data_IF_628017756003
#
_entry.id   IF_628017756003
#
_cell.length_a   1.000
_cell.length_b   1.000
_cell.length_c   1.000
_cell.angle_alpha   90.00
_cell.angle_beta   90.00
_cell.angle_gamma   90.00
#
_symmetry.space_group_name_H-M   'P 1'
#
loop_
_entity.id
_entity.type
_entity.pdbx_description
1 polymer ?
#
# COMPACT_ATOMS: atom_id res chain seq x y z
N UNK A 1 41.84 -6.55 -10.61
CA UNK A 1 40.57 -6.15 -10.03
C UNK A 1 40.22 -6.52 -8.75
N UNK A 2 39.91 -5.77 -7.54
CA UNK A 2 40.21 -6.75 -6.09
C UNK A 2 39.04 -7.48 -5.97
N UNK A 3 39.12 -9.14 -6.03
CA UNK A 3 37.94 -9.66 -5.73
C UNK A 3 37.20 -9.43 -4.60
N UNK A 4 35.49 -9.41 -4.98
CA UNK A 4 34.61 -8.57 -3.68
C UNK A 4 34.22 -10.17 -2.82
N UNK A 5 34.63 -9.81 -1.45
CA UNK A 5 34.71 -10.51 -0.83
C UNK A 5 33.31 -10.26 0.00
N UNK A 6 32.45 -11.27 -0.33
CA UNK A 6 30.81 -11.01 0.04
C UNK A 6 31.01 -11.23 1.79
N UNK A 7 31.90 -12.22 2.16
CA UNK A 7 31.46 -12.67 3.77
C UNK A 7 31.80 -11.52 4.88
N UNK A 8 32.80 -10.43 4.11
CA UNK A 8 33.21 -9.33 5.25
C UNK A 8 32.14 -8.29 5.04
N UNK A 9 32.00 -8.01 3.48
CA UNK A 9 31.14 -6.57 3.03
C UNK A 9 30.09 -6.34 4.19
N UNK A 10 29.76 -4.88 3.91
CA UNK A 10 28.59 -4.20 4.30
C UNK A 10 27.50 -4.34 2.82
N UNK A 11 26.15 -4.18 3.20
CA UNK A 11 25.32 -4.80 2.44
C UNK A 11 24.26 -3.28 2.72
N UNK A 12 23.87 -3.10 1.01
CA UNK A 12 22.54 -1.90 1.03
C UNK A 12 21.42 -3.12 0.62
N UNK A 13 20.43 -2.78 1.50
CA UNK A 13 19.25 -3.07 1.51
C UNK A 13 18.04 -2.28 1.73
N UNK A 14 16.93 -2.31 0.50
CA UNK A 14 16.25 -0.49 0.33
C UNK A 14 16.85 0.46 0.85
N UNK A 15 17.75 0.87 -0.11
CA UNK A 15 18.89 2.02 -0.11
C UNK A 15 19.59 2.37 1.33
N UNK A 16 19.18 1.40 2.28
CA UNK A 16 19.90 1.36 3.78
C UNK A 16 21.09 0.62 3.78
N UNK A 17 22.21 1.35 3.83
CA UNK A 17 23.36 0.61 3.75
C UNK A 17 23.68 0.09 5.47
N UNK A 18 24.92 -0.83 5.94
CA UNK A 18 25.36 -0.89 7.07
C UNK A 18 25.51 -2.60 7.32
N UNK A 19 24.58 -3.61 6.69
CA UNK A 19 23.91 -4.56 7.24
C UNK A 19 25.43 -5.79 6.94
N UNK A 20 25.00 -6.67 7.98
CA UNK A 20 25.73 -7.88 7.70
C UNK A 20 25.39 -8.83 6.61
N UNK A 21 25.90 -9.89 5.76
CA UNK A 21 25.02 -10.88 4.74
C UNK A 21 24.19 -11.71 5.35
N UNK A 22 24.13 -12.00 6.63
CA UNK A 22 23.19 -12.92 7.47
C UNK A 22 22.04 -11.98 7.68
N UNK A 23 21.92 -10.95 8.01
CA UNK A 23 20.86 -9.70 7.89
C UNK A 23 20.54 -9.26 6.83
N UNK A 24 21.12 -9.13 5.57
CA UNK A 24 20.67 -8.68 4.31
C UNK A 24 20.04 -10.23 3.83
N UNK A 25 20.28 -11.50 3.87
CA UNK A 25 20.20 -12.61 3.32
C UNK A 25 18.61 -12.86 3.83
N UNK A 26 18.00 -12.61 5.33
CA UNK A 26 16.78 -12.78 6.03
C UNK A 26 15.86 -11.36 5.26
N UNK A 27 16.71 -10.54 5.20
CA UNK A 27 15.70 -9.09 4.37
C UNK A 27 15.60 -9.17 3.11
N UNK A 28 16.21 -9.99 2.34
CA UNK A 28 16.56 -9.89 0.99
C UNK A 28 14.85 -11.36 0.64
N UNK A 29 15.36 -12.65 1.43
CA UNK A 29 14.56 -13.19 1.65
C UNK A 29 12.86 -13.40 1.95
N UNK A 30 12.81 -12.16 2.62
CA UNK A 30 11.96 -11.91 2.77
C UNK A 30 11.23 -10.93 1.71
N UNK A 31 11.50 -10.00 1.21
CA UNK A 31 11.32 -9.36 0.01
C UNK A 31 11.05 -9.61 -1.54
N UNK A 32 11.71 -10.84 -1.71
CA UNK A 32 12.27 -11.98 -3.02
C UNK A 32 11.14 -12.57 -2.65
N UNK A 33 9.70 -13.57 -3.49
CA UNK A 33 9.81 -14.37 -3.69
C UNK A 33 10.33 -15.29 -3.92
N UNK A 34 11.32 -15.39 -5.06
CA UNK A 34 12.07 -16.15 -5.77
C UNK A 34 13.37 -15.88 -6.26
N UNK A 35 14.15 -16.68 -6.12
CA UNK A 35 15.78 -16.52 -6.04
C UNK A 35 15.71 -15.70 -7.87
N UNK A 36 15.08 -16.17 -8.48
CA UNK A 36 15.15 -15.04 -9.94
C UNK A 36 14.47 -13.91 -9.49
N UNK A 37 14.19 -13.27 -9.14
CA UNK A 37 13.57 -11.91 -8.46
C UNK A 37 14.58 -11.18 -7.76
N UNK A 38 15.40 -11.86 -6.25
CA UNK A 38 16.64 -11.68 -6.17
C UNK A 38 17.68 -11.36 -7.06
N UNK A 39 18.18 -12.51 -7.66
CA UNK A 39 19.47 -12.34 -8.94
C UNK A 39 19.10 -11.36 -9.79
N UNK A 40 17.94 -10.99 -10.48
CA UNK A 40 17.11 -9.68 -11.32
C UNK A 40 17.71 -8.45 -10.50
N UNK A 41 17.28 -8.13 -9.54
CA UNK A 41 16.86 -6.62 -8.86
C UNK A 41 18.39 -6.51 -8.39
N UNK A 42 19.16 -7.71 -7.40
CA UNK A 42 20.34 -6.94 -6.34
C UNK A 42 21.59 -7.68 -7.36
N UNK A 43 21.71 -8.64 -8.23
CA UNK A 43 22.99 -9.17 -8.99
C UNK A 43 23.01 -8.54 -10.43
N UNK A 44 23.10 -7.04 -10.26
CA UNK A 44 23.16 -6.19 -11.44
C UNK A 44 24.27 -6.24 -11.63
N UNK A 45 25.60 -6.44 -11.24
CA UNK A 45 26.97 -6.56 -12.07
C UNK A 45 27.55 -8.05 -11.97
N UNK A 46 28.28 -8.20 -12.71
CA UNK A 46 28.86 -9.44 -12.94
C UNK A 46 29.88 -10.01 -11.16
N UNK A 47 30.50 -8.66 -10.61
CA UNK A 47 31.26 -8.92 -9.71
C UNK A 47 30.36 -9.19 -8.54
N UNK A 48 29.39 -9.45 -8.84
CA UNK A 48 28.31 -10.36 -7.60
C UNK A 48 27.77 -11.65 -8.33
N UNK A 49 28.11 -12.01 -8.97
CA UNK A 49 27.71 -13.94 -9.61
C UNK A 49 27.77 -14.67 -8.73
N UNK A 50 29.15 -14.61 -7.68
CA UNK A 50 30.07 -15.48 -7.04
C UNK A 50 28.57 -15.56 -5.71
N UNK A 51 27.98 -13.85 -4.98
CA UNK A 51 27.06 -13.96 -4.55
C UNK A 51 26.06 -14.42 -4.82
N UNK A 52 25.68 -14.35 -5.98
CA UNK A 52 24.52 -14.80 -6.52
C UNK A 52 24.27 -16.32 -6.78
N UNK A 53 25.42 -17.26 -6.28
CA UNK A 53 25.37 -18.47 -6.70
C UNK A 53 25.31 -18.91 -5.08
N UNK A 54 26.26 -17.95 -4.37
CA UNK A 54 25.81 -18.64 -2.87
C UNK A 54 24.70 -18.50 -2.14
N UNK A 55 23.85 -16.95 -2.14
CA UNK A 55 22.57 -17.22 -2.57
C UNK A 55 21.44 -18.22 -2.42
N UNK A 56 21.88 -18.84 -3.98
CA UNK A 56 21.01 -19.79 -4.26
C UNK A 56 21.26 -20.92 -3.82
N UNK A 57 22.44 -21.19 -3.55
CA UNK A 57 22.65 -22.32 -2.78
C UNK A 57 21.99 -22.73 -1.06
N UNK A 58 21.75 -21.37 -0.63
CA UNK A 58 21.39 -21.23 0.63
C UNK A 58 19.89 -20.69 0.70
N UNK A 59 18.88 -20.55 -0.70
CA UNK A 59 17.92 -19.74 -0.21
C UNK A 59 16.70 -20.40 0.21
N UNK A 60 16.84 -22.13 0.19
CA UNK A 60 15.95 -22.44 0.90
C UNK A 60 15.91 -22.41 2.29
N UNK A 61 17.21 -22.28 3.15
CA UNK A 61 17.68 -22.05 4.23
C UNK A 61 17.28 -20.97 5.17
N UNK A 62 17.58 -19.67 4.14
CA UNK A 62 17.29 -18.44 4.82
C UNK A 62 16.05 -18.51 5.13
N UNK A 63 15.82 -18.34 7.01
CA UNK A 63 14.52 -17.78 7.81
C UNK A 63 14.53 -16.43 7.07
N UNK A 64 13.26 -16.01 6.60
CA UNK A 64 13.17 -14.67 6.07
C UNK A 64 12.76 -13.72 7.63
N UNK A 65 12.77 -12.17 7.71
CA UNK A 65 12.36 -11.39 8.79
C UNK A 65 10.76 -11.56 9.03
N UNK A 66 10.64 -11.74 10.58
CA UNK A 66 9.14 -11.93 10.60
C UNK A 66 8.30 -10.63 10.93
N UNK A 67 7.06 -10.37 11.18
CA UNK A 67 6.57 -9.41 10.83
C UNK A 67 6.46 -9.07 12.63
N UNK A 68 6.66 -10.38 13.68
CA UNK A 68 6.81 -10.06 15.05
C UNK A 68 7.98 -9.53 15.48
N UNK A 69 9.22 -9.73 14.61
CA UNK A 69 10.61 -9.17 15.22
C UNK A 69 10.80 -7.74 14.47
N UNK A 70 10.29 -7.63 12.91
CA UNK A 70 9.68 -6.06 12.77
C UNK A 70 8.93 -5.24 13.46
N UNK A 71 8.03 -5.54 14.38
CA UNK A 71 7.49 -4.96 15.72
C UNK A 71 8.38 -4.42 16.76
N UNK A 72 8.62 -5.75 16.85
CA UNK A 72 9.86 -5.02 18.03
C UNK A 72 11.52 -4.75 17.60
N UNK A 73 11.24 -4.06 16.88
CA UNK A 73 12.89 -3.90 16.43
C UNK A 73 12.87 -1.98 17.11
N UNK A 74 13.78 -2.02 17.93
CA UNK A 74 13.72 -0.40 18.54
C UNK A 74 14.20 0.52 17.38
N UNK A 75 15.25 -0.01 16.43
CA UNK A 75 15.59 1.31 15.58
C UNK A 75 14.40 1.54 14.49
N UNK A 76 13.92 2.77 14.51
CA UNK A 76 13.16 2.89 13.41
C UNK A 76 13.45 3.00 11.81
N UNK A 77 14.55 2.94 11.26
CA UNK A 77 14.94 2.90 10.39
C UNK A 77 15.61 1.03 9.85
N UNK A 78 16.12 0.46 10.58
CA UNK A 78 15.98 -1.01 10.13
C UNK A 78 14.36 -1.44 10.46
N UNK A 79 13.60 -1.01 11.22
CA UNK A 79 11.86 -1.11 11.59
C UNK A 79 11.58 -1.11 10.25
N UNK A 80 11.64 0.09 9.41
CA UNK A 80 11.23 0.26 8.45
C UNK A 80 11.43 -0.45 7.28
N UNK A 81 12.85 -0.62 7.08
CA UNK A 81 13.13 -1.82 5.83
C UNK A 81 12.97 -3.00 6.20
N UNK A 82 12.27 -3.54 7.65
CA UNK A 82 11.88 -4.79 7.77
C UNK A 82 10.38 -4.89 7.01
N UNK A 83 9.45 -3.68 7.15
CA UNK A 83 8.08 -3.48 6.73
C UNK A 83 8.45 -3.49 5.49
N UNK A 84 9.30 -2.95 4.64
CA UNK A 84 9.27 -2.58 3.05
C UNK A 84 9.80 -3.88 2.80
N UNK A 85 10.35 -4.84 3.23
CA UNK A 85 10.43 -6.31 2.71
C UNK A 85 9.85 -7.21 3.44
N UNK A 86 9.16 -7.03 4.31
CA UNK A 86 7.85 -7.92 4.07
C UNK A 86 6.82 -7.71 3.47
N UNK A 87 6.65 -6.15 3.24
CA UNK A 87 5.23 -5.67 1.99
C UNK A 87 3.89 -6.08 2.82
N UNK A 88 3.12 -4.81 2.48
CA UNK A 88 1.97 -4.53 3.23
C UNK A 88 0.97 -5.75 3.38
N UNK A 89 0.55 -6.50 1.89
CA UNK A 89 -0.19 -8.00 1.90
C UNK A 89 0.42 -8.63 2.86
N UNK A 90 1.41 -8.97 3.23
CA UNK A 90 2.12 -10.38 4.09
C UNK A 90 1.60 -9.65 5.40
N UNK A 91 1.79 -8.07 6.11
CA UNK A 91 1.62 -7.21 6.73
C UNK A 91 0.09 -7.55 7.50
N UNK A 92 -0.79 -7.49 6.56
CA UNK A 92 -2.49 -6.83 7.06
C UNK A 92 -2.56 -8.76 7.30
N UNK A 93 -2.59 -9.71 6.12
CA UNK A 93 -2.64 -11.33 6.51
C UNK A 93 -2.22 -11.68 7.63
N UNK A 94 -0.89 -11.48 8.48
CA UNK A 94 -0.72 -11.67 9.35
C UNK A 94 -1.33 -11.26 10.98
N UNK A 95 -1.84 -9.83 10.36
CA UNK A 95 -2.90 -9.59 11.39
C UNK A 95 -4.00 -9.46 11.68
N UNK A 96 -4.25 -10.25 10.33
CA UNK A 96 -6.03 -10.84 10.87
C UNK A 96 -7.38 -9.68 10.89
N UNK A 97 -6.82 -8.87 9.99
CA UNK A 97 -7.93 -7.61 10.72
C UNK A 97 -9.46 -7.71 10.31
N UNK A 98 -10.37 -7.25 10.61
CA UNK A 98 -11.85 -7.94 10.40
C UNK A 98 -12.33 -6.63 9.33
N UNK A 99 -12.59 -7.30 8.78
CA UNK A 99 -13.58 -6.74 7.39
C UNK A 99 -14.59 -6.11 7.75
N UNK A 100 -15.12 -4.99 7.44
CA UNK A 100 -16.51 -4.13 7.86
C UNK A 100 -17.43 -3.34 7.39
N UNK A 101 -16.47 -3.65 5.93
CA UNK A 101 -17.54 -2.88 4.99
C UNK A 101 -16.78 -3.68 3.69
N UNK A 102 -17.72 -3.78 2.14
CA UNK A 102 -17.10 -4.33 0.71
C UNK A 102 -18.19 -3.36 -0.31
N UNK A 103 -17.74 -2.43 -0.70
CA UNK A 103 -18.31 -1.71 -1.86
C UNK A 103 -17.15 -1.82 -3.39
N UNK A 104 -18.42 -2.24 -4.22
CA UNK A 104 -17.97 -2.13 -5.97
C UNK A 104 -18.60 -1.47 -6.41
N UNK A 105 -18.12 -0.57 -7.18
CA UNK A 105 -18.05 0.89 -8.01
C UNK A 105 -17.59 -0.17 -9.67
N UNK A 106 -18.78 -0.75 -10.38
CA UNK A 106 -18.65 -0.66 -11.87
C UNK A 106 -18.45 0.49 -12.73
N UNK A 107 -17.63 0.52 -13.41
CA UNK A 107 -17.38 1.86 -14.52
C UNK A 107 -17.08 1.32 -15.63
N UNK A 108 -17.03 1.84 -16.34
CA UNK A 108 -16.92 1.63 -18.20
C UNK A 108 -16.08 3.04 -18.55
N UNK A 109 -15.38 2.45 -19.54
CA UNK A 109 -14.25 3.33 -19.84
C UNK A 109 -14.12 3.39 -21.48
N UNK A 110 -13.69 4.42 -22.14
CA UNK A 110 -13.41 4.08 -23.65
C UNK A 110 -11.40 3.90 -23.44
N UNK A 111 -11.05 2.98 -24.20
CA UNK A 111 -9.66 2.23 -24.67
C UNK A 111 -9.57 2.27 -26.15
N UNK A 112 -7.98 2.23 -26.37
CA UNK A 112 -7.78 2.53 -27.92
C UNK A 112 -6.77 0.60 -27.61
N UNK A 113 -7.23 0.48 -29.06
CA UNK A 113 -6.33 -0.50 -29.32
C UNK A 113 -5.26 -0.51 -30.24
N UNK A 114 -4.42 -1.50 -30.59
CA UNK A 114 -3.60 -1.84 -30.88
C UNK A 114 -3.82 -0.86 -32.81
N UNK A 115 -4.98 -0.85 -33.19
CA UNK A 115 -5.21 0.37 -34.20
C UNK A 115 -5.40 1.42 -34.29
N UNK A 116 -5.40 1.92 -33.32
CA UNK A 116 -6.26 3.62 -31.86
C UNK A 116 -7.58 3.78 -32.18
N UNK A 117 -7.95 2.09 -32.76
CA UNK A 117 -10.00 2.25 -32.54
C UNK A 117 -9.87 2.36 -30.84
N UNK A 118 -10.90 2.83 -31.03
CA UNK A 118 -11.89 3.06 -29.40
C UNK A 118 -12.87 1.79 -29.00
N UNK A 119 -12.86 1.10 -28.07
CA UNK A 119 -13.64 0.19 -27.61
C UNK A 119 -13.74 0.57 -26.08
N UNK A 120 -14.83 0.12 -25.38
CA UNK A 120 -15.52 0.32 -24.34
C UNK A 120 -14.66 -0.82 -23.27
N UNK A 121 -14.58 -0.32 -22.22
CA UNK A 121 -13.87 -1.93 -21.18
C UNK A 121 -14.14 -1.43 -20.11
N UNK A 122 -15.20 -2.29 -19.51
CA UNK A 122 -15.75 -2.57 -18.21
C UNK A 122 -15.22 -2.95 -16.93
N UNK A 123 -15.11 -2.26 -15.99
CA UNK A 123 -13.77 -3.16 -14.98
C UNK A 123 -14.72 -2.37 -13.47
N UNK A 124 -14.45 -3.13 -12.56
CA UNK A 124 -15.07 -3.40 -11.78
C UNK A 124 -14.14 -2.90 -10.68
N UNK A 125 -14.25 -1.92 -9.84
CA UNK A 125 -13.71 -1.10 -8.66
C UNK A 125 -13.85 -1.36 -7.10
N UNK A 126 -13.10 -2.58 -6.78
CA UNK A 126 -13.09 -3.35 -5.28
C UNK A 126 -12.74 -2.46 -3.99
N UNK A 127 -13.31 -1.78 -3.10
CA UNK A 127 -13.01 -1.42 -1.97
C UNK A 127 -13.21 -2.03 -0.73
N UNK A 128 -12.86 -2.38 0.26
CA UNK A 128 -12.50 -3.43 1.26
C UNK A 128 -11.94 -2.83 2.48
N UNK A 129 -13.02 -1.97 3.53
CA UNK A 129 -12.86 -1.41 4.87
C UNK A 129 -12.60 -2.28 5.41
N UNK A 130 -11.46 -2.43 6.45
CA UNK A 130 -11.09 -2.75 7.45
C UNK A 130 -10.74 -2.72 9.30
N UNK A 131 -10.78 -3.04 10.08
CA UNK A 131 -10.80 -2.80 10.97
C UNK A 131 -9.13 -3.59 11.71
N UNK A 132 -8.11 -3.01 12.15
CA UNK A 132 -6.95 -3.92 12.77
C UNK A 132 -7.19 -2.98 14.52
N UNK A 133 -7.33 -4.22 15.27
CA UNK A 133 -6.92 -4.05 16.70
C UNK A 133 -5.56 -3.47 17.08
N UNK A 134 -5.76 -2.47 17.95
CA UNK A 134 -4.28 -1.37 17.98
C UNK A 134 -3.33 -1.93 18.59
N UNK A 135 -4.05 -2.74 19.85
CA UNK A 135 -3.23 -4.09 20.39
C UNK A 135 -2.35 -4.56 19.44
N UNK A 136 -2.62 -5.06 18.24
CA UNK A 136 -2.31 -5.95 17.16
C UNK A 136 -0.65 -5.48 16.77
N UNK A 137 -0.82 -4.27 16.88
CA UNK A 137 0.14 -3.52 15.91
C UNK A 137 1.21 -2.71 17.03
N UNK A 138 0.56 -2.67 17.89
CA UNK A 138 1.14 -2.03 19.83
C UNK A 138 1.79 -3.07 20.68
N UNK A 139 1.86 -4.10 20.48
CA UNK A 139 2.29 -4.86 21.38
C UNK A 139 3.80 -5.03 22.50
N UNK A 140 3.18 -4.32 23.68
CA UNK A 140 4.63 -4.09 24.41
C UNK A 140 5.13 -2.74 24.02
N UNK A 141 3.64 -1.69 24.39
CA UNK A 141 4.00 -0.58 24.79
C UNK A 141 3.64 -0.20 26.25
N UNK A 142 4.51 0.40 26.91
CA UNK A 142 4.07 0.12 28.82
C UNK A 142 3.00 1.50 28.98
N UNK A 143 1.60 1.21 28.03
CA UNK A 143 0.55 2.51 28.23
C UNK A 143 -0.14 1.88 28.65
N UNK A 144 -0.56 1.90 29.98
CA UNK A 144 -1.85 1.49 30.32
C UNK A 144 -3.37 1.57 29.63
N UNK A 145 -3.23 2.50 28.94
CA UNK A 145 -4.34 2.08 28.09
C UNK A 145 -4.38 1.34 26.36
N UNK A 146 -5.53 0.29 26.36
CA UNK A 146 -5.60 -0.15 25.26
C UNK A 146 -5.37 1.08 23.63
N UNK A 147 -4.52 0.79 22.54
CA UNK A 147 -4.36 1.04 21.67
C UNK A 147 -5.51 1.04 21.18
N UNK A 148 -5.82 2.56 20.65
CA UNK A 148 -7.29 2.82 19.57
C UNK A 148 -6.95 1.73 18.46
N UNK A 149 -8.52 1.30 18.14
CA UNK A 149 -8.16 0.60 16.81
C UNK A 149 -7.82 1.43 15.27
N UNK A 150 -7.32 0.82 14.60
CA UNK A 150 -6.71 1.06 13.20
C UNK A 150 -7.60 0.92 11.70
N UNK A 151 -7.83 2.01 10.95
CA UNK A 151 -8.75 1.30 10.14
C UNK A 151 -7.98 2.06 9.38
N UNK A 152 -7.99 0.68 8.08
CA UNK A 152 -7.56 0.91 6.22
C UNK A 152 -9.12 0.67 5.31
N UNK A 153 -8.51 1.24 4.41
CA UNK A 153 -9.49 0.90 3.11
C UNK A 153 -8.51 0.23 1.92
N UNK A 154 -8.86 -1.17 1.80
CA UNK A 154 -8.04 -1.80 0.97
C UNK A 154 -8.59 -1.78 -0.66
N UNK A 155 -7.49 -1.34 -1.49
CA UNK A 155 -7.91 -0.57 -3.23
C UNK A 155 -6.96 -1.34 -4.47
N UNK A 156 -7.27 -1.50 -5.34
CA UNK A 156 -5.99 -1.98 -6.45
C UNK A 156 -6.07 -0.78 -7.11
N UNK A 157 -4.93 -0.77 -8.17
CA UNK A 157 -4.36 -0.34 -9.54
C UNK A 157 -5.39 -0.66 -10.15
N UNK A 158 -6.09 0.01 -10.96
CA UNK A 158 -6.87 -0.04 -12.15
C UNK A 158 -6.00 -0.25 -13.54
N UNK A 159 -4.85 0.23 -13.25
CA UNK A 159 -3.68 0.20 -14.36
C UNK A 159 -2.44 -1.12 -13.85
N UNK A 160 -2.13 -0.94 -13.21
CA UNK A 160 -0.91 -2.15 -12.48
C UNK A 160 -1.77 -3.12 -11.78
N UNK A 161 -2.65 -3.38 -11.28
CA UNK A 161 -3.05 -4.60 -10.44
C UNK A 161 -2.21 -4.66 -8.99
N UNK A 162 -1.81 -3.53 -8.86
CA UNK A 162 -1.19 -3.16 -7.30
C UNK A 162 -2.17 -3.03 -6.01
N UNK A 163 -1.83 -4.30 -5.49
CA UNK A 163 -2.74 -3.85 -4.14
C UNK A 163 -2.16 -2.75 -3.19
N UNK A 164 -3.59 -2.34 -2.84
CA UNK A 164 -3.17 -0.74 -1.79
C UNK A 164 -3.70 -0.48 -1.08
N UNK A 165 -3.16 -0.42 0.50
CA UNK A 165 -4.01 0.09 1.91
C UNK A 165 -3.45 0.97 2.26
N UNK A 166 -4.98 2.27 2.74
CA UNK A 166 -4.40 3.43 2.61
C UNK A 166 -5.69 3.90 4.36
N UNK A 167 -4.14 3.79 5.13
CA UNK A 167 -4.91 4.27 6.45
C UNK A 167 -5.87 5.61 6.61
N UNK A 168 -7.72 5.14 7.45
CA UNK A 168 -8.68 6.40 6.84
C UNK A 168 -8.58 6.35 8.76
N UNK A 169 -9.05 7.79 8.99
CA UNK A 169 -9.31 7.82 11.00
C UNK A 169 -11.05 7.09 10.87
N UNK A 170 -11.29 6.94 11.97
CA UNK A 170 -12.32 6.03 12.19
C UNK A 170 -13.66 7.17 11.77
N UNK A 171 -13.48 8.49 12.00
CA UNK A 171 -14.77 9.40 11.27
C UNK A 171 -14.67 9.15 9.68
N UNK A 172 -13.64 8.51 8.82
CA UNK A 172 -13.83 8.50 7.47
C UNK A 172 -14.45 7.38 7.12
N UNK A 173 -14.09 5.88 8.30
CA UNK A 173 -14.27 4.68 8.33
C UNK A 173 -15.61 4.75 8.50
N UNK A 174 -16.73 5.48 8.98
CA UNK A 174 -18.24 4.99 9.90
C UNK A 174 -18.86 6.48 9.40
N UNK A 175 -19.92 6.47 8.77
CA UNK A 175 -21.20 7.38 8.37
C UNK A 175 -22.32 7.22 9.35
N UNK A 176 -22.58 8.43 10.11
CA UNK A 176 -23.67 8.57 11.27
C UNK A 176 -25.34 8.18 10.19
N UNK A 177 -26.21 7.55 10.67
CA UNK A 177 -27.33 6.89 9.72
C UNK A 177 -28.43 7.14 10.93
N UNK A 178 -28.83 8.28 10.55
CA UNK A 178 -29.80 9.46 11.27
C UNK A 178 -31.43 8.18 11.22
N UNK A 179 -31.61 7.33 10.55
CA UNK A 179 -32.75 6.45 10.49
C UNK A 179 -32.71 5.80 11.77
N UNK A 180 -31.26 5.23 11.87
CA UNK A 180 -31.12 3.95 12.71
C UNK A 180 -30.11 4.09 13.56
N UNK A 181 -29.71 5.62 13.69
CA UNK A 181 -29.10 6.07 15.13
C UNK A 181 -28.10 5.46 15.69
N UNK A 182 -27.23 4.86 14.65
CA UNK A 182 -26.19 4.02 14.29
C UNK A 182 -24.79 4.60 13.62
N UNK A 183 -24.15 3.97 14.09
CA UNK A 183 -22.42 4.63 12.56
C UNK A 183 -22.36 3.23 11.89
N UNK A 184 -22.47 2.98 10.38
CA UNK A 184 -22.36 2.16 9.68
C UNK A 184 -21.26 2.15 9.00
N UNK A 185 -19.96 1.50 8.87
CA UNK A 185 -19.06 1.36 8.32
C UNK A 185 -19.25 1.72 6.59
N UNK A 186 -18.44 2.60 5.76
CA UNK A 186 -18.61 2.98 4.52
C UNK A 186 -17.25 2.68 4.17
N UNK A 187 -17.12 1.93 3.27
CA UNK A 187 -15.83 1.88 2.12
C UNK A 187 -15.39 2.80 1.56
N UNK A 188 -16.61 3.20 0.70
CA UNK A 188 -16.38 4.68 -0.59
C UNK A 188 -16.13 5.51 -0.10
N UNK A 189 -16.94 5.99 1.67
CA UNK A 189 -16.63 7.12 2.28
C UNK A 189 -15.16 7.34 2.39
N UNK A 190 -14.42 5.77 3.02
CA UNK A 190 -13.20 5.75 3.49
C UNK A 190 -12.27 6.24 2.13
N UNK A 191 -12.73 5.37 0.75
CA UNK A 191 -11.59 6.25 -0.26
C UNK A 191 -11.49 7.62 -0.63
N UNK A 192 -13.16 8.03 -0.56
CA UNK A 192 -13.45 9.19 -1.25
C UNK A 192 -12.35 10.56 -0.49
N UNK A 193 -12.50 9.97 1.49
CA UNK A 193 -11.76 11.17 2.14
C UNK A 193 -10.49 10.49 2.17
N UNK A 194 -9.66 9.90 1.52
CA UNK A 194 -8.33 9.81 0.95
C UNK A 194 -7.83 10.92 0.11
N UNK A 195 -8.81 11.63 -1.09
CA UNK A 195 -8.35 12.34 -1.77
C UNK A 195 -9.10 13.96 -1.39
N UNK A 196 -8.18 14.56 -1.38
CA UNK A 196 -8.34 16.24 -1.25
C UNK A 196 -8.14 16.89 -2.22
N UNK A 197 -9.09 17.96 -2.25
CA UNK A 197 -9.41 18.99 -3.67
C UNK A 197 -9.52 20.49 -2.69
N UNK A 198 -9.12 21.36 -3.76
CA UNK A 198 -9.76 23.03 -3.04
C UNK A 198 -10.11 24.04 -3.89
N UNK A 199 -10.77 22.90 -4.54
CA UNK A 199 -12.00 23.78 -5.42
C UNK A 199 -13.53 24.05 -5.14
N UNK A 200 -14.32 24.75 -5.03
CA UNK A 200 -15.83 24.24 -4.89
C UNK A 200 -16.20 24.31 -6.36
N UNK A 201 -17.81 23.63 -6.20
CA UNK A 201 -18.46 22.91 -7.31
C UNK A 201 -17.32 22.61 -8.32
N UNK A 202 -16.74 21.45 -8.64
CA UNK A 202 -16.01 21.04 -9.34
C UNK A 202 -17.18 20.19 -10.28
N UNK A 203 -16.42 20.05 -11.35
CA UNK A 203 -16.77 19.45 -12.48
C UNK A 203 -16.95 18.24 -13.15
N UNK A 204 -15.52 17.74 -12.77
CA UNK A 204 -15.33 16.28 -12.81
C UNK A 204 -13.94 15.99 -12.18
N UNK A 205 -13.42 14.91 -11.88
CA UNK A 205 -12.46 14.43 -11.10
C UNK A 205 -11.87 13.58 -11.75
N UNK A 206 -10.53 13.25 -12.50
CA UNK A 206 -9.80 13.02 -12.83
C UNK A 206 -8.56 12.06 -11.79
N UNK A 207 -8.50 10.79 -12.00
CA UNK A 207 -7.53 10.33 -10.57
C UNK A 207 -6.69 9.77 -11.84
N UNK A 208 -4.96 9.68 -11.60
CA UNK A 208 -3.79 8.84 -12.29
C UNK A 208 -3.07 8.18 -11.94
N UNK A 209 -3.52 7.00 -10.99
CA UNK A 209 -2.42 6.41 -9.68
C UNK A 209 -2.88 7.66 -8.71
N UNK A 210 -1.49 8.10 -8.18
CA UNK A 210 -1.69 8.90 -6.98
C UNK A 210 -1.92 10.77 -7.53
N UNK A 211 -1.85 10.81 -8.57
CA UNK A 211 -2.71 12.38 -9.59
C UNK A 211 -4.03 11.95 -9.17
N UNK A 212 -4.76 13.80 -8.27
CA UNK A 212 -5.64 13.91 -8.88
C UNK A 212 -5.81 15.25 -9.54
N UNK A 213 -6.13 15.50 -10.90
CA UNK A 213 -6.61 16.42 -11.96
C UNK A 213 -8.48 16.90 -11.57
N UNK A 214 -8.71 18.10 -11.04
CA UNK A 214 -10.07 18.78 -11.07
C UNK A 214 -10.43 19.27 -12.24
N UNK A 215 -11.25 19.06 -12.80
CA UNK A 215 -11.94 20.21 -13.68
C UNK A 215 -12.89 21.42 -13.29
N UNK A 216 -12.63 22.18 -13.31
CA UNK A 216 -13.66 23.79 -13.08
C UNK A 216 -14.47 24.07 -14.43
N UNK A 217 -15.52 24.20 -13.01
CA UNK A 217 -16.99 25.07 -13.26
C UNK A 217 -17.05 26.51 -13.64
N UNK A 218 -17.95 26.97 -14.36
CA UNK A 218 -17.77 28.33 -14.46
C UNK A 218 -17.93 29.20 -12.53
N UNK A 219 -18.57 28.51 -11.48
CA UNK A 219 -18.99 28.80 -10.35
C UNK A 219 -17.79 28.33 -9.37
N UNK A 220 -16.39 27.33 -9.98
CA UNK A 220 -15.78 27.09 -9.20
C UNK A 220 -14.71 28.38 -8.71
N UNK A 221 -14.38 28.69 -6.84
CA UNK A 221 -13.86 29.39 -7.13
C UNK A 221 -13.03 28.15 -5.68
N UNK A 222 -11.49 28.69 -5.52
CA UNK A 222 -10.55 28.44 -4.58
C UNK A 222 -11.00 28.33 -3.49
N UNK A 223 -10.96 27.28 -2.38
CA UNK A 223 -11.32 27.47 -1.07
C UNK A 223 -9.71 26.68 -0.36
N UNK A 224 -9.99 26.46 0.65
CA UNK A 224 -9.61 25.48 1.85
C UNK A 224 -9.62 24.37 1.41
N UNK A 225 -8.34 23.04 1.81
CA UNK A 225 -8.18 21.71 1.23
C UNK A 225 -9.01 21.19 2.15
N UNK A 226 -9.98 20.50 1.30
CA UNK A 226 -10.99 19.74 1.96
C UNK A 226 -10.86 17.42 1.70
N UNK A 227 -11.92 17.09 2.01
CA UNK A 227 -11.47 15.75 1.76
C UNK A 227 -13.04 15.29 0.54
N UNK A 228 -12.84 14.86 -0.21
CA UNK A 228 -14.24 14.04 -0.81
C UNK A 228 -15.42 13.87 -0.11
N UNK A 229 -16.49 14.06 -0.12
CA UNK A 229 -17.60 13.06 0.35
C UNK A 229 -17.71 11.76 -0.54
N UNK A 230 -18.05 10.41 -0.21
CA UNK A 230 -18.73 9.72 -1.15
C UNK A 230 -19.33 9.91 -2.12
N UNK A 231 -20.13 10.59 -1.69
CA UNK A 231 -21.25 11.22 -2.77
C UNK A 231 -20.40 12.07 -4.30
N UNK A 232 -19.86 12.99 -4.04
CA UNK A 232 -18.78 13.31 -4.49
C UNK A 232 -17.89 12.55 -5.14
N UNK A 233 -17.00 11.34 -4.86
CA UNK A 233 -16.57 10.30 -5.22
C UNK A 233 -17.25 9.80 -6.41
N UNK A 234 -18.49 9.10 -6.35
CA UNK A 234 -19.56 8.50 -7.09
C UNK A 234 -19.64 8.88 -8.19
N UNK A 235 -19.96 10.70 -7.77
CA UNK A 235 -21.16 11.73 -8.84
C UNK A 235 -20.13 11.81 -9.83
N UNK A 236 -18.68 12.57 -9.89
CA UNK A 236 -17.54 13.34 -9.97
C UNK A 236 -16.44 12.52 -10.44
N UNK A 237 -15.99 11.56 -10.32
CA UNK A 237 -14.61 10.36 -10.25
C UNK A 237 -15.01 10.31 -11.74
N UNK A 238 -14.63 10.75 -12.93
CA UNK A 238 -14.78 10.30 -14.15
C UNK A 238 -13.96 9.41 -14.77
N UNK A 239 -12.67 9.09 -14.50
CA UNK A 239 -12.04 8.95 -14.65
C UNK A 239 -10.88 8.15 -14.06
N UNK A 240 -10.45 6.95 -13.74
CA UNK A 240 -9.01 7.09 -12.47
C UNK A 240 -8.28 5.82 -13.56
N UNK A 241 -6.26 6.17 -14.20
CA UNK A 241 -6.22 5.51 -15.06
C UNK A 241 -5.06 4.97 -14.11
#
# INVERSE_FOLDING_TARGET
MTQFNYKTSKYIVSNLPGFSLNEALRFWKAKFETIKDFKKEVITHNALLELGAFVEEMWDEIIPVSIHEALKQPNIEIRRIMFDCIGVAKLFKELDPELLDKQVISKERTRWNEKYEPYKYNFDDVYELYKIEGYKLFKGTNESRTPDPVFAVRCWCTTTHREYWIYVPHRAAYEYMPQSSCWQPDAIKAIAWTIRINISYPKRIFRQGDIIIVQESPQSIVVRPYHLTGKQYLELMYSET
#
